data_IF_788635848148
#
_entry.id   IF_788635848148
#
_cell.length_a   1.000
_cell.length_b   1.000
_cell.length_c   1.000
_cell.angle_alpha   90.00
_cell.angle_beta   90.00
_cell.angle_gamma   90.00
#
_symmetry.space_group_name_H-M   'P 1'
#
loop_
_entity.id
_entity.type
_entity.pdbx_description
1 polymer ?
#
# COMPACT_ATOMS: atom_id res chain seq x y z
N UNK A 1 20.87 13.82 -16.19
CA UNK A 1 19.08 13.64 -15.88
C UNK A 1 18.89 14.47 -15.32
N UNK A 2 17.77 15.32 -15.68
CA UNK A 2 16.84 16.05 -14.44
C UNK A 2 16.52 15.50 -13.17
N UNK A 3 16.44 15.99 -11.77
CA UNK A 3 15.53 15.22 -10.66
C UNK A 3 14.19 14.67 -11.27
N UNK A 4 13.77 15.04 -12.23
CA UNK A 4 12.32 14.85 -12.25
C UNK A 4 12.64 13.25 -13.34
N UNK A 5 12.79 13.63 -14.06
CA UNK A 5 13.10 12.18 -15.19
C UNK A 5 14.09 11.07 -14.11
N UNK A 6 15.00 11.16 -13.10
CA UNK A 6 15.59 10.09 -12.47
C UNK A 6 14.44 9.96 -11.23
N UNK A 7 13.68 10.82 -10.94
CA UNK A 7 12.67 10.16 -9.70
C UNK A 7 11.92 9.40 -10.08
N UNK A 8 10.97 10.01 -11.48
CA UNK A 8 10.25 8.34 -11.90
C UNK A 8 10.75 7.86 -12.78
N UNK A 9 12.01 7.76 -13.08
CA UNK A 9 12.79 6.63 -14.03
C UNK A 9 12.84 5.68 -12.98
N UNK A 10 13.24 5.86 -11.60
CA UNK A 10 13.08 5.13 -10.60
C UNK A 10 11.71 4.53 -9.82
N UNK A 11 10.83 5.58 -9.14
CA UNK A 11 9.44 4.95 -9.60
C UNK A 11 9.45 3.56 -10.51
N UNK A 12 9.53 4.29 -11.77
CA UNK A 12 9.73 2.76 -12.35
C UNK A 12 9.84 1.39 -12.50
N UNK A 13 11.37 1.58 -12.32
CA UNK A 13 12.12 0.39 -12.07
C UNK A 13 11.95 -0.17 -10.62
N UNK A 14 11.00 0.71 -9.66
CA UNK A 14 11.38 0.04 -8.24
C UNK A 14 9.52 -0.45 -8.39
N UNK A 15 8.61 -0.31 -9.05
CA UNK A 15 7.51 -0.90 -9.36
C UNK A 15 7.03 -1.49 -9.85
N UNK A 16 7.65 -1.61 -11.21
CA UNK A 16 7.59 -2.60 -12.63
C UNK A 16 7.75 -4.00 -12.04
N UNK A 17 9.52 -4.31 -10.93
CA UNK A 17 9.12 -6.01 -10.02
C UNK A 17 8.21 -6.37 -9.39
N UNK A 18 7.56 -5.15 -8.76
CA UNK A 18 6.26 -5.67 -7.85
C UNK A 18 5.28 -6.33 -8.99
N UNK A 19 5.04 -5.58 -9.85
CA UNK A 19 4.18 -6.06 -10.44
C UNK A 19 4.15 -7.51 -10.82
N UNK A 20 5.48 -7.77 -11.33
CA UNK A 20 5.92 -9.51 -11.72
C UNK A 20 5.62 -10.06 -10.64
N UNK A 21 5.45 -9.84 -9.54
CA UNK A 21 5.43 -10.81 -8.23
C UNK A 21 3.96 -10.63 -7.66
N UNK A 22 3.09 -9.60 -7.54
CA UNK A 22 2.16 -9.33 -6.66
C UNK A 22 1.03 -11.09 -7.44
N UNK A 23 0.90 -11.55 -8.26
CA UNK A 23 -0.06 -12.27 -9.17
C UNK A 23 0.55 -13.87 -8.68
N UNK A 24 1.61 -13.68 -8.20
CA UNK A 24 2.77 -15.32 -8.16
C UNK A 24 2.82 -15.49 -6.37
N UNK A 25 2.58 -14.15 -5.63
CA UNK A 25 3.11 -14.09 -4.29
C UNK A 25 2.40 -14.83 -3.48
N UNK A 26 0.75 -15.33 -3.77
CA UNK A 26 0.26 -16.28 -2.45
C UNK A 26 0.58 -17.88 -3.41
N UNK A 27 0.64 -17.73 -4.71
CA UNK A 27 0.73 -19.03 -5.48
C UNK A 27 1.80 -19.85 -5.09
N UNK A 28 2.95 -19.36 -5.43
CA UNK A 28 4.45 -20.02 -5.63
C UNK A 28 4.91 -20.54 -4.27
N UNK A 29 4.42 -20.16 -2.70
CA UNK A 29 4.19 -21.36 -1.63
C UNK A 29 3.36 -21.95 -1.65
N UNK A 30 2.22 -21.88 -2.41
CA UNK A 30 1.00 -23.17 -1.92
C UNK A 30 1.66 -24.06 -2.76
N UNK A 31 2.26 -24.10 -4.52
CA UNK A 31 2.94 -24.80 -5.24
C UNK A 31 4.05 -25.78 -4.54
N UNK A 32 5.06 -24.62 -3.47
CA UNK A 32 6.05 -25.52 -2.86
C UNK A 32 5.53 -26.40 -1.29
N UNK A 33 4.20 -26.59 -1.05
CA UNK A 33 3.75 -27.24 -0.37
C UNK A 33 3.67 -26.49 0.92
N UNK A 34 3.38 -25.09 0.72
CA UNK A 34 2.76 -24.42 2.11
C UNK A 34 1.11 -24.60 2.02
N UNK A 35 0.40 -24.61 3.07
CA UNK A 35 -1.01 -24.61 3.56
C UNK A 35 -1.18 -23.20 2.96
N UNK A 36 -2.72 -22.75 2.65
CA UNK A 36 -3.30 -21.70 2.47
C UNK A 36 -3.30 -20.59 3.81
N UNK A 37 -4.02 -21.51 5.02
CA UNK A 37 -3.52 -20.44 6.01
C UNK A 37 -2.13 -20.09 6.49
N UNK A 38 -0.86 -20.96 6.03
CA UNK A 38 0.58 -20.32 6.20
C UNK A 38 1.02 -19.38 5.49
N UNK A 39 0.09 -19.74 4.03
CA UNK A 39 0.81 -18.74 3.06
C UNK A 39 0.11 -17.03 3.45
N UNK A 40 -0.96 -16.96 4.07
CA UNK A 40 -1.91 -15.83 4.24
C UNK A 40 -1.31 -15.37 5.74
N UNK A 41 -0.45 -16.13 6.52
CA UNK A 41 0.20 -15.71 7.64
C UNK A 41 1.98 -15.36 7.69
N UNK A 42 2.03 -15.30 5.92
CA UNK A 42 3.23 -14.94 5.56
C UNK A 42 2.97 -13.15 5.08
N UNK A 43 2.16 -13.30 4.74
CA UNK A 43 1.55 -11.17 4.30
C UNK A 43 1.73 -10.78 5.63
N UNK A 44 0.93 -11.54 7.25
CA UNK A 44 1.27 -10.61 8.45
C UNK A 44 2.04 -10.74 8.59
N UNK A 45 3.64 -11.29 8.44
CA UNK A 45 5.17 -11.13 8.89
C UNK A 45 5.11 -10.09 8.41
N UNK A 46 5.09 -9.71 7.29
CA UNK A 46 5.21 -8.62 6.16
C UNK A 46 5.01 -7.33 6.79
N UNK A 47 3.12 -7.41 7.14
CA UNK A 47 2.35 -6.49 8.09
C UNK A 47 3.62 -5.63 9.07
N UNK A 48 3.58 -6.76 10.42
CA UNK A 48 4.05 -6.62 11.26
C UNK A 48 5.02 -6.12 11.39
N UNK A 49 6.29 -6.47 10.36
CA UNK A 49 7.50 -6.08 10.23
C UNK A 49 7.78 -4.51 9.64
N UNK A 50 6.63 -4.31 8.56
CA UNK A 50 6.37 -2.75 8.47
C UNK A 50 5.84 -2.42 9.65
N UNK A 51 5.05 -2.23 10.08
CA UNK A 51 4.49 -1.85 11.32
C UNK A 51 5.58 -1.35 12.44
N UNK A 52 6.52 -2.45 12.70
CA UNK A 52 7.33 -2.24 13.84
C UNK A 52 8.78 -1.13 13.43
N UNK A 53 8.83 -1.27 11.74
CA UNK A 53 10.07 -0.40 11.43
C UNK A 53 9.64 1.07 10.75
N UNK A 54 8.25 1.14 10.61
CA UNK A 54 8.11 2.50 10.13
C UNK A 54 8.46 3.55 10.36
N UNK A 55 8.10 3.53 11.59
CA UNK A 55 8.32 4.79 12.87
C UNK A 55 9.85 5.46 12.99
N UNK A 56 10.72 3.94 13.48
CA UNK A 56 12.55 4.04 13.37
C UNK A 56 13.01 4.32 12.06
N UNK A 57 12.73 3.85 10.79
CA UNK A 57 12.69 4.52 9.72
C UNK A 57 12.66 5.76 9.43
N UNK A 58 11.77 6.93 9.80
CA UNK A 58 11.63 8.01 9.12
C UNK A 58 12.42 8.52 9.99
N UNK A 59 13.02 8.38 11.27
CA UNK A 59 14.05 9.09 11.77
C UNK A 59 15.42 8.82 11.27
N UNK A 60 16.04 7.44 10.72
CA UNK A 60 16.90 6.96 10.66
C UNK A 60 17.07 7.08 8.82
N UNK A 61 16.10 7.83 7.94
CA UNK A 61 16.05 8.66 6.60
C UNK A 61 16.67 10.26 7.04
N UNK A 62 16.34 10.51 8.24
CA UNK A 62 16.78 11.88 8.42
C UNK A 62 17.90 12.03 9.01
N UNK A 63 18.33 11.17 9.51
CA UNK A 63 20.05 11.19 10.25
C UNK A 63 21.38 10.74 9.22
N UNK A 64 20.96 9.67 8.41
CA UNK A 64 22.57 9.08 7.34
C UNK A 64 22.47 9.59 6.27
N UNK A 65 20.82 10.67 5.73
CA UNK A 65 20.80 10.64 4.32
C UNK A 65 20.10 10.24 3.13
N UNK A 66 19.34 10.77 2.50
CA UNK A 66 18.26 10.17 1.45
C UNK A 66 19.13 8.65 0.87
N UNK A 67 20.45 9.10 0.00
CA UNK A 67 20.96 8.01 -0.62
C UNK A 67 21.83 6.64 -0.16
N UNK A 68 21.90 6.78 1.08
CA UNK A 68 22.49 5.47 1.70
C UNK A 68 21.25 4.73 2.35
N UNK A 69 19.88 5.48 2.15
CA UNK A 69 18.51 4.88 2.76
C UNK A 69 18.09 4.20 1.50
N UNK A 70 18.04 4.54 0.70
CA UNK A 70 17.31 4.26 -0.87
C UNK A 70 18.45 2.76 -0.85
N UNK A 71 19.49 2.99 -0.94
CA UNK A 71 20.95 2.10 -1.20
C UNK A 71 20.46 0.57 -0.42
N UNK A 72 20.45 1.08 0.79
CA UNK A 72 19.79 0.17 1.63
C UNK A 72 19.00 -0.83 1.41
N UNK A 73 17.73 0.10 1.23
CA UNK A 73 16.49 -0.15 0.63
C UNK A 73 16.52 -1.52 -0.15
N UNK A 74 17.19 -1.12 -1.58
CA UNK A 74 17.48 -1.42 -2.78
C UNK A 74 18.37 -2.89 -2.71
N UNK A 75 19.15 -2.81 -1.60
CA UNK A 75 20.13 -4.27 -0.89
C UNK A 75 19.12 -4.97 -0.62
N UNK A 76 18.20 -4.57 0.27
CA UNK A 76 17.45 -5.33 0.60
C UNK A 76 15.87 -6.12 0.09
N UNK A 77 16.00 -5.22 -1.07
CA UNK A 77 14.90 -5.95 -1.93
C UNK A 77 15.77 -6.73 -2.95
N UNK A 78 16.88 -7.16 -3.23
CA UNK A 78 17.68 -7.85 -3.67
C UNK A 78 17.66 -9.07 -2.98
N UNK A 79 17.79 -8.91 -1.49
CA UNK A 79 17.85 -10.09 -1.02
C UNK A 79 16.31 -10.93 -0.55
N UNK A 80 15.66 -10.12 -0.64
CA UNK A 80 13.93 -10.32 -0.81
C UNK A 80 13.52 -11.28 -1.40
N UNK A 81 13.86 -10.58 -2.79
CA UNK A 81 13.48 -11.60 -3.84
C UNK A 81 14.39 -12.61 -4.20
N UNK A 82 15.89 -12.69 -3.32
CA UNK A 82 16.41 -13.89 -4.06
C UNK A 82 15.66 -15.39 -3.05
N UNK A 83 15.76 -14.34 -1.51
CA UNK A 83 15.00 -15.39 -0.62
C UNK A 83 13.82 -16.23 -0.61
N UNK A 84 13.09 -15.79 -1.42
CA UNK A 84 11.61 -15.39 -2.37
C UNK A 84 12.07 -16.65 -3.48
N UNK A 85 12.53 -16.23 -4.20
CA UNK A 85 13.01 -17.18 -5.27
C UNK A 85 13.51 -18.41 -4.78
N UNK A 86 14.02 -18.80 -3.89
CA UNK A 86 15.29 -20.05 -3.34
C UNK A 86 14.25 -20.74 -2.11
N UNK A 87 13.29 -19.93 -1.61
CA UNK A 87 12.84 -20.17 -0.47
C UNK A 87 11.62 -21.75 -0.41
N UNK A 88 12.61 -22.93 -0.01
CA UNK A 88 11.22 -24.37 0.07
C UNK A 88 10.81 -24.85 1.10
N UNK A 89 11.03 -23.67 2.27
CA UNK A 89 10.33 -24.00 3.70
C UNK A 89 9.64 -22.84 3.88
N UNK A 90 8.76 -23.38 5.26
CA UNK A 90 7.95 -22.11 5.60
C UNK A 90 8.77 -21.19 6.07
N UNK A 91 9.74 -21.49 7.11
CA UNK A 91 10.96 -20.26 7.93
C UNK A 91 11.85 -19.83 6.68
N UNK A 92 11.89 -20.08 5.60
CA UNK A 92 12.51 -19.43 4.02
C UNK A 92 11.61 -18.85 3.90
N UNK A 93 10.26 -19.12 3.77
CA UNK A 93 9.40 -18.04 3.19
C UNK A 93 9.05 -16.95 4.26
N UNK A 94 9.34 -17.37 5.78
CA UNK A 94 9.22 -16.33 6.93
C UNK A 94 10.11 -15.57 6.79
N UNK A 95 11.58 -15.72 6.36
CA UNK A 95 12.21 -14.75 6.40
C UNK A 95 12.29 -14.24 5.39
N UNK A 96 11.99 -14.41 3.92
CA UNK A 96 11.64 -13.78 2.67
C UNK A 96 10.63 -12.67 3.12
N UNK A 97 9.25 -12.98 3.53
CA UNK A 97 8.17 -12.29 3.81
C UNK A 97 8.70 -10.87 5.28
N UNK A 98 9.39 -11.33 5.76
CA UNK A 98 10.49 -9.93 6.83
C UNK A 98 11.20 -9.54 5.66
N UNK A 99 12.13 -9.85 5.12
CA UNK A 99 12.69 -9.04 4.75
C UNK A 99 11.87 -7.82 3.06
N UNK A 100 11.12 -8.40 3.04
CA UNK A 100 9.69 -7.81 2.14
C UNK A 100 9.31 -6.93 2.74
N UNK A 101 9.04 -7.08 4.39
CA UNK A 101 8.26 -6.13 5.05
C UNK A 101 9.83 -4.90 5.38
N UNK A 102 10.55 -5.60 5.60
CA UNK A 102 11.94 -4.78 6.17
C UNK A 102 12.20 -3.97 4.81
N UNK A 103 12.37 -4.10 3.83
CA UNK A 103 12.43 -3.19 2.39
C UNK A 103 11.28 -2.18 2.17
N UNK A 104 9.93 -2.32 2.22
CA UNK A 104 8.84 -1.72 2.30
C UNK A 104 8.86 -0.46 3.13
N UNK A 105 9.02 -0.71 4.13
CA UNK A 105 10.22 0.19 5.75
C UNK A 105 10.89 1.27 5.15
N UNK A 106 12.11 0.36 4.45
CA UNK A 106 12.94 1.54 4.52
C UNK A 106 12.80 2.43 2.99
N UNK A 107 11.96 1.95 2.25
CA UNK A 107 11.39 2.54 0.76
C UNK A 107 10.78 3.65 1.17
N UNK A 108 9.86 3.44 2.12
CA UNK A 108 8.77 4.61 2.82
C UNK A 108 8.91 5.88 2.98
N UNK A 109 9.17 6.83 1.74
CA UNK A 109 9.14 8.17 1.50
C UNK A 109 10.98 8.86 1.14
N UNK A 110 11.89 7.87 1.29
CA UNK A 110 13.33 8.42 0.96
C UNK A 110 13.50 8.91 -0.15
N UNK A 111 12.82 8.78 -1.49
CA UNK A 111 12.59 8.90 -3.03
C UNK A 111 12.26 10.30 -3.26
N UNK A 112 11.01 10.37 -2.70
CA UNK A 112 10.06 11.31 -2.69
C UNK A 112 10.57 12.83 -1.63
N UNK A 113 11.43 12.28 -0.45
CA UNK A 113 11.86 13.20 0.13
C UNK A 113 13.19 13.78 -1.13
N UNK A 114 13.90 12.90 -1.25
CA UNK A 114 15.38 12.86 -2.07
C UNK A 114 14.89 14.07 -3.88
N UNK A 115 13.59 13.50 -4.03
CA UNK A 115 13.39 14.17 -5.40
C UNK A 115 13.15 15.83 -5.04
N UNK A 116 11.92 15.99 -3.79
CA UNK A 116 11.82 17.19 -3.77
C UNK A 116 12.98 18.30 -3.17
N UNK A 117 14.05 17.88 -2.54
CA UNK A 117 15.24 18.14 -1.88
C UNK A 117 16.21 18.63 -3.01
N UNK A 118 15.94 17.54 -4.03
CA UNK A 118 16.99 17.60 -5.31
C UNK A 118 16.47 18.52 -5.97
N UNK A 119 14.90 19.28 -6.05
CA UNK A 119 14.59 20.23 -7.25
C UNK A 119 14.77 21.64 -7.08
N UNK A 120 14.61 21.77 -5.50
CA UNK A 120 14.69 23.20 -4.09
C UNK A 120 16.40 23.23 -4.09
N UNK A 121 17.11 22.48 -3.76
CA UNK A 121 17.98 22.54 -3.73
C UNK A 121 19.03 23.46 -5.50
N UNK A 122 18.11 23.32 -6.74
CA UNK A 122 18.53 24.02 -8.13
C UNK A 122 17.88 25.00 -7.89
N UNK A 123 16.31 24.58 -7.44
CA UNK A 123 15.30 25.89 -8.06
C UNK A 123 14.46 26.37 -6.52
N UNK A 124 15.00 27.12 -5.95
CA UNK A 124 14.26 27.37 -4.21
C UNK A 124 12.61 27.89 -4.90
N UNK A 125 11.74 26.76 -3.98
CA UNK A 125 10.29 27.14 -4.34
C UNK A 125 9.79 26.75 -5.56
N UNK A 126 10.37 25.78 -6.54
CA UNK A 126 9.94 25.10 -7.48
C UNK A 126 8.68 24.67 -7.31
N UNK A 127 7.41 24.33 -8.15
CA UNK A 127 6.58 23.27 -8.18
C UNK A 127 7.14 21.95 -8.17
N UNK A 128 6.54 20.88 -7.41
CA UNK A 128 6.74 19.92 -7.43
C UNK A 128 5.80 18.57 -7.33
N UNK A 129 4.48 19.35 -7.45
CA UNK A 129 3.28 18.33 -6.96
C UNK A 129 2.74 18.20 -8.09
N UNK A 130 3.38 18.24 -9.56
CA UNK A 130 2.45 18.13 -10.88
C UNK A 130 3.67 16.90 -11.05
N UNK A 131 4.72 16.68 -10.42
CA UNK A 131 5.75 15.60 -11.04
C UNK A 131 5.72 14.66 -9.99
N UNK A 132 4.95 14.58 -8.82
CA UNK A 132 4.44 13.61 -7.31
C UNK A 132 3.32 13.14 -8.09
N UNK A 133 2.10 14.00 -8.42
CA UNK A 133 0.97 13.56 -9.40
C UNK A 133 1.33 12.40 -9.85
N UNK A 134 2.42 12.89 -10.77
CA UNK A 134 2.85 11.42 -12.32
C UNK A 134 3.46 10.11 -11.57
N UNK A 135 3.93 10.81 -10.40
CA UNK A 135 4.44 9.34 -9.78
C UNK A 135 3.44 7.91 -9.73
N UNK A 136 2.11 8.60 -8.99
CA UNK A 136 0.81 7.79 -9.00
C UNK A 136 0.69 6.97 -10.68
N UNK A 137 0.63 7.70 -11.63
CA UNK A 137 0.17 7.02 -12.97
C UNK A 137 1.30 6.08 -13.26
N UNK A 138 2.95 6.60 -12.85
CA UNK A 138 4.02 5.42 -13.41
C UNK A 138 3.78 4.45 -12.66
N UNK A 139 3.09 4.36 -11.41
CA UNK A 139 3.44 3.44 -10.37
C UNK A 139 2.21 2.39 -10.98
N UNK A 140 1.31 3.36 -11.06
CA UNK A 140 0.23 2.28 -11.33
C UNK A 140 0.65 1.25 -12.85
N UNK A 141 1.05 2.22 -13.78
CA UNK A 141 1.20 1.60 -15.23
C UNK A 141 2.44 0.54 -14.83
N UNK A 142 3.26 0.99 -14.25
CA UNK A 142 4.60 -0.05 -13.79
C UNK A 142 4.37 -1.13 -13.16
N UNK A 143 3.23 -1.59 -12.34
CA UNK A 143 2.81 -2.64 -11.52
C UNK A 143 1.84 -3.43 -12.95
N UNK A 144 0.94 -2.41 -13.65
CA UNK A 144 -0.31 -3.41 -14.28
C UNK A 144 0.54 -3.88 -15.83
N UNK A 145 2.14 -3.55 -16.39
CA UNK A 145 2.57 -3.89 -16.95
C UNK A 145 3.55 -4.91 -16.54
N UNK A 146 4.15 -4.70 -15.28
CA UNK A 146 4.80 -6.05 -14.74
C UNK A 146 3.78 -7.04 -14.68
N UNK A 147 2.88 -6.85 -13.93
CA UNK A 147 1.86 -7.79 -14.02
C UNK A 147 1.68 -8.67 -15.15
N UNK A 148 1.15 -8.08 -16.43
CA UNK A 148 0.93 -8.83 -17.67
C UNK A 148 2.21 -9.27 -18.29
N UNK A 149 3.75 -8.60 -17.91
CA UNK A 149 4.68 -9.88 -18.05
C UNK A 149 4.81 -10.86 -17.14
N UNK A 150 4.05 -10.71 -16.23
CA UNK A 150 4.33 -12.39 -15.12
C UNK A 150 3.34 -13.52 -15.48
N UNK A 151 2.21 -13.47 -16.39
CA UNK A 151 1.50 -13.72 -16.51
C UNK A 151 1.90 -14.42 -17.61
N UNK A 152 2.80 -13.61 -18.85
CA UNK A 152 2.94 -13.88 -20.04
C UNK A 152 4.38 -15.01 -19.82
N UNK A 153 5.33 -14.96 -18.71
CA UNK A 153 6.29 -15.64 -18.60
C UNK A 153 6.12 -16.77 -17.58
N UNK A 154 4.86 -17.19 -17.06
CA UNK A 154 4.35 -18.14 -16.57
C UNK A 154 3.62 -18.76 -17.59
N UNK A 155 3.05 -18.49 -18.75
CA UNK A 155 2.47 -18.92 -19.63
C UNK A 155 3.27 -19.94 -20.31
N UNK A 156 4.41 -18.78 -20.96
CA UNK A 156 6.15 -19.32 -21.74
C UNK A 156 6.60 -20.10 -21.16
N UNK A 157 6.71 -20.59 -19.97
CA UNK A 157 7.56 -21.68 -19.00
C UNK A 157 8.71 -22.09 -20.14
N UNK A 158 9.70 -21.58 -20.29
CA UNK A 158 10.61 -22.44 -21.44
C UNK A 158 11.42 -23.23 -20.81
N UNK A 159 11.47 -23.07 -19.15
CA UNK A 159 12.72 -24.10 -18.65
C UNK A 159 11.63 -25.20 -17.78
N UNK A 160 11.96 -26.16 -18.62
CA UNK A 160 10.75 -27.54 -17.88
C UNK A 160 11.66 -28.24 -16.65
N UNK A 161 12.67 -27.40 -16.04
CA UNK A 161 13.12 -27.87 -15.03
C UNK A 161 12.87 -27.17 -13.83
N UNK A 162 12.18 -25.71 -13.99
CA UNK A 162 12.05 -24.61 -12.98
C UNK A 162 10.33 -24.90 -13.06
N UNK A 163 9.86 -24.38 -11.93
CA UNK A 163 8.52 -24.11 -11.95
C UNK A 163 8.32 -22.50 -12.47
N UNK A 164 6.73 -23.04 -13.25
CA UNK A 164 6.78 -21.68 -13.84
C UNK A 164 6.68 -20.09 -12.80
N UNK A 165 6.10 -20.17 -11.68
CA UNK A 165 5.95 -19.53 -11.01
C UNK A 165 7.67 -18.83 -10.57
N UNK A 166 8.28 -19.59 -10.36
CA UNK A 166 9.41 -19.16 -9.97
C UNK A 166 9.98 -18.04 -11.08
N UNK A 167 9.56 -18.17 -12.33
CA UNK A 167 10.05 -16.94 -13.32
C UNK A 167 10.05 -15.33 -13.01
N UNK A 168 8.76 -15.00 -12.83
CA UNK A 168 8.77 -13.80 -12.36
C UNK A 168 9.78 -13.65 -11.11
N UNK A 169 10.01 -14.21 -10.39
CA UNK A 169 10.83 -14.13 -9.04
C UNK A 169 12.10 -13.86 -9.64
N UNK A 170 12.70 -14.88 -10.51
CA UNK A 170 13.91 -14.60 -10.43
C UNK A 170 13.93 -13.32 -11.60
N UNK A 171 13.32 -13.25 -12.71
CA UNK A 171 12.78 -11.55 -13.12
C UNK A 171 13.16 -10.47 -12.47
N UNK A 172 12.59 -10.92 -11.21
CA UNK A 172 12.60 -9.64 -9.85
C UNK A 172 13.73 -9.82 -9.78
N UNK A 173 14.68 -10.84 -9.08
CA UNK A 173 16.07 -10.54 -8.54
C UNK A 173 17.01 -10.40 -9.58
N UNK A 174 16.90 -9.96 -10.62
CA UNK A 174 17.48 -9.56 -11.94
C UNK A 174 17.20 -8.09 -12.24
N UNK A 175 15.97 -7.64 -12.05
CA UNK A 175 15.73 -6.39 -11.78
C UNK A 175 15.68 -5.54 -10.66
N UNK A 176 15.16 -5.98 -9.86
CA UNK A 176 16.00 -5.69 -8.20
C UNK A 176 17.51 -5.20 -8.57
N UNK A 177 18.60 -6.14 -8.50
CA UNK A 177 20.14 -5.60 -9.10
C UNK A 177 20.34 -4.50 -10.09
N UNK A 178 19.68 -4.80 -10.60
CA UNK A 178 19.19 -3.19 -11.75
C UNK A 178 18.57 -2.57 -10.92
N UNK A 179 17.88 -2.25 -10.46
CA UNK A 179 17.34 -1.09 -9.71
C UNK A 179 18.51 -0.46 -8.77
N UNK A 180 18.76 -1.01 -7.99
CA UNK A 180 20.24 -0.94 -6.87
C UNK A 180 21.05 0.20 -7.40
N UNK A 181 21.48 -0.76 -8.79
CA UNK A 181 22.73 -0.26 -9.51
C UNK A 181 21.95 1.21 -9.98
N UNK A 182 20.89 1.24 -10.55
CA UNK A 182 20.45 2.94 -11.20
C UNK A 182 19.95 3.89 -10.10
N UNK A 183 20.01 3.56 -8.29
CA UNK A 183 19.72 4.24 -7.39
C UNK A 183 21.06 4.40 -6.81
N UNK A 184 22.27 3.84 -7.09
CA UNK A 184 23.52 3.33 -6.74
C UNK A 184 24.24 5.24 -7.59
N UNK A 185 24.17 4.87 -9.01
CA UNK A 185 24.74 5.80 -10.15
C UNK A 185 23.99 7.10 -10.31
N UNK A 186 21.91 6.99 -10.13
CA UNK A 186 21.68 8.08 -10.43
C UNK A 186 21.42 8.90 -9.29
N UNK A 187 21.38 8.43 -8.35
CA UNK A 187 20.96 9.29 -6.60
C UNK A 187 22.08 10.02 -6.28
N UNK A 188 22.41 11.45 -6.28
CA UNK A 188 23.21 11.69 -5.47
C UNK A 188 22.54 12.77 -3.93
N UNK A 189 23.72 12.57 -3.61
CA UNK A 189 22.98 13.54 -1.65
C UNK A 189 23.13 14.89 -2.07
N UNK A 190 22.28 15.23 -1.64
CA UNK A 190 21.69 16.57 -1.52
C UNK A 190 22.25 17.39 -0.10
N UNK A 191 23.16 18.56 -0.59
CA UNK A 191 23.72 18.84 0.58
C UNK A 191 22.90 19.38 1.54
N UNK A 192 22.41 19.01 2.94
CA UNK A 192 21.84 19.94 3.72
C UNK A 192 22.06 20.94 3.67
N UNK A 193 21.44 22.36 3.82
CA UNK A 193 21.56 23.39 4.34
C UNK A 193 21.34 23.31 5.93
N UNK A 194 22.34 23.63 6.79
CA UNK A 194 22.05 23.45 8.04
C UNK A 194 21.02 24.32 8.51
N UNK A 195 20.25 23.69 9.38
CA UNK A 195 18.77 24.23 10.03
C UNK A 195 19.42 25.63 10.80
N UNK A 196 19.30 27.24 10.51
CA UNK A 196 19.53 28.31 11.02
C UNK A 196 19.47 28.20 12.61
N UNK A 197 19.69 26.42 13.29
CA UNK A 197 19.44 26.72 14.80
C UNK A 197 20.63 26.22 15.30
N UNK A 198 21.75 26.02 15.85
CA UNK A 198 22.49 25.76 16.59
C UNK A 198 23.83 24.93 15.49
N UNK A 199 24.96 25.47 16.39
CA UNK A 199 26.46 25.66 15.63
C UNK A 199 27.19 24.64 15.86
N UNK A 200 26.46 23.30 15.54
CA UNK A 200 26.88 22.14 15.64
C UNK A 200 27.45 21.35 14.34
N UNK A 201 29.11 21.20 14.32
CA UNK A 201 29.73 20.53 13.40
C UNK A 201 28.91 19.12 12.86
N UNK A 202 28.72 19.45 11.51
CA UNK A 202 28.29 18.16 10.78
C UNK A 202 29.34 16.99 11.08
N UNK A 203 28.77 16.10 11.50
CA UNK A 203 29.60 14.67 12.31
C UNK A 203 29.96 14.06 11.18
N UNK A 204 31.54 13.35 11.48
CA UNK A 204 32.63 13.19 10.54
C UNK A 204 32.04 11.77 10.29
N UNK A 205 31.88 11.17 9.10
CA UNK A 205 31.39 10.04 8.69
C UNK A 205 30.98 8.49 8.99
N UNK A 206 31.91 8.79 9.74
CA UNK A 206 31.84 7.08 11.25
C UNK A 206 31.12 7.46 12.04
N UNK A 207 30.56 8.97 12.28
CA UNK A 207 29.56 8.90 13.90
C UNK A 207 28.04 9.03 13.23
N UNK A 208 27.78 9.23 11.53
CA UNK A 208 26.67 9.05 10.96
C UNK A 208 25.71 7.69 11.12
N UNK A 209 26.31 6.74 11.19
CA UNK A 209 25.91 5.15 11.41
C UNK A 209 25.68 5.22 12.72
N UNK A 210 26.12 5.35 13.81
CA UNK A 210 25.82 5.76 15.77
C UNK A 210 24.58 6.61 15.50
N UNK A 211 24.75 7.67 15.05
CA UNK A 211 23.85 8.93 14.97
C UNK A 211 22.31 8.16 14.82
N UNK A 212 22.63 7.67 13.67
CA UNK A 212 21.50 6.90 13.04
C UNK A 212 20.81 5.49 14.12
N UNK A 213 21.81 4.56 14.66
CA UNK A 213 21.32 3.96 15.42
C UNK A 213 20.93 4.49 16.92
N UNK A 214 21.28 5.66 17.28
CA UNK A 214 21.05 6.42 18.05
C UNK A 214 19.03 7.15 18.06
N UNK A 215 19.07 7.61 16.68
CA UNK A 215 17.59 8.23 16.32
C UNK A 215 17.31 6.99 16.09
N UNK A 216 16.98 5.89 15.57
CA UNK A 216 16.53 4.75 15.16
C UNK A 216 15.82 4.10 16.65
N UNK A 217 16.89 4.12 17.77
CA UNK A 217 16.60 3.84 19.31
C UNK A 217 15.52 5.11 19.70
N UNK A 218 16.08 6.17 19.49
CA UNK A 218 14.44 7.41 20.03
C UNK A 218 14.00 7.29 19.31
N UNK A 219 13.49 7.14 17.93
CA UNK A 219 11.83 6.92 17.14
C UNK A 219 11.10 5.81 17.60
N UNK A 220 12.10 4.79 18.21
CA UNK A 220 11.55 4.02 19.23
C UNK A 220 11.24 3.84 20.08
N UNK A 221 11.92 4.36 20.66
CA UNK A 221 11.37 4.90 22.47
C UNK A 221 9.87 5.23 22.66
N UNK A 222 9.70 6.50 21.12
CA UNK A 222 8.74 7.33 20.93
C UNK A 222 7.05 6.70 20.57
N UNK A 223 7.56 5.56 19.95
CA UNK A 223 6.47 4.57 19.56
C UNK A 223 5.13 4.58 20.51
N UNK A 224 6.10 3.86 21.85
CA UNK A 224 4.12 4.20 22.86
C UNK A 224 3.90 5.44 22.36
N UNK A 225 4.59 6.69 22.56
CA UNK A 225 4.34 7.79 22.71
C UNK A 225 3.41 8.43 21.42
N UNK A 226 3.63 8.10 20.73
CA UNK A 226 3.22 8.24 19.56
C UNK A 226 1.35 7.70 19.49
N UNK A 227 1.73 6.39 19.56
CA UNK A 227 0.45 5.43 19.49
C UNK A 227 -0.56 5.89 20.74
N UNK A 228 0.05 6.12 21.65
CA UNK A 228 -1.03 7.15 23.21
C UNK A 228 -1.59 8.14 22.85
N UNK A 229 -0.67 9.61 21.73
CA UNK A 229 -1.24 10.12 21.69
C UNK A 229 -2.22 10.45 20.37
N UNK A 230 -1.68 9.26 19.74
CA UNK A 230 -3.03 9.15 18.40
C UNK A 230 -4.03 8.81 18.88
N UNK A 231 -3.89 7.73 20.01
CA UNK A 231 -5.29 7.17 20.70
C UNK A 231 -6.50 7.98 22.03
N UNK A 232 -5.61 8.88 22.14
CA UNK A 232 -6.00 10.20 23.05
C UNK A 232 -7.00 11.24 21.43
N UNK A 233 -6.40 11.52 20.72
CA UNK A 233 -7.10 11.91 19.49
C UNK A 233 -8.01 11.26 18.96
N UNK A 234 -7.94 9.81 19.03
CA UNK A 234 -9.45 8.79 18.44
C UNK A 234 -10.34 9.01 19.65
N UNK A 235 -10.13 9.08 20.88
CA UNK A 235 -10.74 9.07 21.83
C UNK A 235 -11.56 10.34 21.60
N UNK A 236 -11.12 11.76 21.58
CA UNK A 236 -11.80 12.61 21.73
C UNK A 236 -12.44 12.97 20.25
N UNK A 237 -12.14 12.74 19.29
CA UNK A 237 -12.84 12.89 17.50
C UNK A 237 -13.79 11.24 17.00
N UNK A 238 -14.36 11.69 17.31
CA UNK A 238 -15.43 10.64 17.02
C UNK A 238 -15.70 10.08 15.05
N UNK A 239 -15.45 11.33 14.76
CA UNK A 239 -15.13 10.98 13.46
C UNK A 239 -13.82 10.11 12.90
N UNK A 240 -13.00 10.64 13.36
CA UNK A 240 -11.52 10.31 13.78
C UNK A 240 -11.38 8.38 13.87
N UNK A 241 -12.16 7.92 15.04
CA UNK A 241 -12.90 6.99 15.67
C UNK A 241 -12.88 6.07 14.47
N UNK A 242 -14.07 6.71 14.00
CA UNK A 242 -14.75 5.93 13.28
C UNK A 242 -13.75 5.31 11.93
N UNK A 243 -13.38 6.71 11.38
CA UNK A 243 -12.05 5.83 10.63
C UNK A 243 -11.49 5.62 10.80
N UNK A 244 -10.31 5.53 11.50
CA UNK A 244 -9.54 4.28 12.14
C UNK A 244 -10.25 2.71 12.24
N UNK A 245 -11.35 2.59 13.12
CA UNK A 245 -11.78 1.83 12.91
C UNK A 245 -12.81 0.66 11.72
N UNK A 246 -12.82 2.24 10.64
CA UNK A 246 -13.30 1.54 9.20
C UNK A 246 -11.57 0.70 8.26
N UNK A 247 -10.80 0.85 9.01
CA UNK A 247 -9.35 -0.27 8.47
C UNK A 247 -9.46 -1.43 8.76
N UNK A 248 -9.91 -1.67 10.06
CA UNK A 248 -10.47 -3.16 10.68
C UNK A 248 -11.23 -4.12 9.71
N UNK A 249 -12.36 -3.11 8.98
CA UNK A 249 -13.35 -3.96 8.39
C UNK A 249 -12.76 -3.91 6.63
N UNK A 250 -12.14 -2.97 6.58
CA UNK A 250 -11.69 -2.58 5.12
C UNK A 250 -10.52 -4.23 5.14
N UNK A 251 -9.88 -4.12 5.65
CA UNK A 251 -8.79 -5.32 5.57
C UNK A 251 -9.05 -6.84 5.27
N UNK A 252 -10.31 -7.07 5.40
CA UNK A 252 -10.74 -8.25 5.25
C UNK A 252 -10.83 -8.41 3.84
N UNK A 253 -12.08 -7.58 3.10
CA UNK A 253 -12.03 -7.39 1.84
C UNK A 253 -10.62 -7.05 1.07
N UNK A 254 -10.11 -6.34 1.36
CA UNK A 254 -8.70 -6.91 0.69
C UNK A 254 -7.83 -8.02 0.99
N UNK A 255 -7.78 -8.67 2.22
CA UNK A 255 -7.23 -10.15 1.92
C UNK A 255 -7.66 -10.99 0.60
N UNK A 256 -9.53 -10.58 0.80
CA UNK A 256 -9.98 -11.11 -0.42
C UNK A 256 -9.95 -11.07 -1.62
N UNK A 257 -9.54 -9.63 -2.40
CA UNK A 257 -9.28 -9.84 -3.53
C UNK A 257 -7.42 -9.34 -4.18
N UNK A 258 -7.25 -9.41 -2.63
CA UNK A 258 -5.35 -9.14 -3.00
C UNK A 258 -5.09 -10.72 -2.84
N UNK A 259 -5.27 -11.75 -1.73
CA UNK A 259 -4.62 -12.96 -1.66
C UNK A 259 -5.25 -14.01 -2.04
N UNK A 260 -6.42 -14.20 -1.36
CA UNK A 260 -7.33 -15.64 -1.96
C UNK A 260 -7.84 -15.69 -2.87
N UNK A 261 -8.09 -14.44 -3.83
CA UNK A 261 -8.30 -14.51 -4.85
C UNK A 261 -7.49 -15.41 -6.70
N UNK A 262 -6.07 -15.28 -6.19
CA UNK A 262 -5.17 -15.71 -6.93
C UNK A 262 -5.05 -17.42 -6.11
N UNK A 263 -5.50 -18.07 -5.27
CA UNK A 263 -5.98 -19.37 -4.75
C UNK A 263 -7.46 -19.84 -4.69
N UNK A 264 -8.28 -19.16 -5.17
CA UNK A 264 -9.41 -19.37 -5.65
C UNK A 264 -9.29 -19.87 -6.87
N UNK A 265 -8.38 -18.79 -7.81
CA UNK A 265 -8.34 -19.04 -9.09
C UNK A 265 -7.52 -20.14 -9.82
N UNK A 266 -6.98 -20.70 -9.08
CA UNK A 266 -5.92 -22.01 -9.11
C UNK A 266 -7.12 -23.24 -8.64
N UNK A 267 -7.89 -23.24 -7.99
CA UNK A 267 -9.04 -24.01 -7.35
C UNK A 267 -9.34 -24.35 -8.74
N UNK A 268 -10.18 -23.34 -9.23
CA UNK A 268 -10.88 -23.19 -10.36
C UNK A 268 -10.62 -23.75 -11.97
N UNK A 269 -8.91 -23.79 -11.99
CA UNK A 269 -8.28 -23.76 -13.21
C UNK A 269 -7.86 -25.05 -13.30
N UNK A 270 -7.66 -25.93 -11.72
CA UNK A 270 -7.08 -26.90 -11.55
C UNK A 270 -5.61 -27.04 -11.23
N UNK A 271 -4.85 -25.71 -11.13
CA UNK A 271 -3.37 -25.69 -10.79
C UNK A 271 -2.70 -24.08 -10.26
N UNK A 272 -1.76 -23.94 -9.60
CA UNK A 272 -1.33 -22.65 -9.66
C UNK A 272 -0.42 -21.96 -10.64
N UNK A 273 -0.15 -23.12 -11.48
CA UNK A 273 0.55 -22.32 -13.00
C UNK A 273 -0.29 -21.63 -13.91
N UNK A 274 -1.64 -22.70 -14.03
CA UNK A 274 -2.79 -22.20 -14.57
C UNK A 274 -3.16 -20.89 -13.91
N UNK A 275 -3.59 -20.47 -13.00
CA UNK A 275 -4.14 -19.33 -12.71
C UNK A 275 -3.08 -18.07 -12.42
N UNK A 276 -1.37 -18.32 -12.57
CA UNK A 276 -0.35 -17.87 -12.15
C UNK A 276 -0.66 -16.68 -13.80
N UNK A 277 -0.62 -17.82 -15.17
CA UNK A 277 -0.65 -17.26 -16.31
C UNK A 277 -1.95 -16.18 -16.65
N UNK A 278 -3.31 -16.64 -16.00
CA UNK A 278 -4.11 -15.81 -16.01
C UNK A 278 -4.33 -14.51 -14.88
N UNK A 279 -3.56 -14.85 -14.47
CA UNK A 279 -3.47 -13.69 -13.12
C UNK A 279 -3.34 -12.55 -13.27
N UNK A 280 -1.99 -13.06 -14.85
CA UNK A 280 -1.08 -11.30 -14.79
C UNK A 280 -1.98 -10.58 -15.90
N UNK A 281 -3.05 -10.91 -16.94
CA UNK A 281 -3.69 -10.04 -17.55
C UNK A 281 -4.16 -9.43 -16.83
N UNK A 282 -5.55 -10.52 -15.99
CA UNK A 282 -6.95 -9.71 -15.54
C UNK A 282 -6.45 -8.81 -14.01
N UNK A 283 -5.05 -9.02 -13.53
CA UNK A 283 -4.24 -7.63 -12.34
C UNK A 283 -4.11 -6.77 -13.20
N UNK A 284 -3.39 -6.44 -14.33
CA UNK A 284 -3.16 -5.82 -14.86
C UNK A 284 -4.77 -4.63 -15.50
N UNK A 285 -5.45 -5.73 -16.21
CA UNK A 285 -6.80 -4.71 -16.50
C UNK A 285 -7.19 -4.58 -14.95
N UNK A 286 -7.02 -5.00 -13.51
CA UNK A 286 -7.59 -4.48 -12.62
C UNK A 286 -7.44 -3.41 -11.98
N UNK A 287 -5.76 -3.11 -12.50
CA UNK A 287 -5.13 -1.63 -12.19
C UNK A 287 -5.76 -0.38 -12.82
N UNK A 288 -6.26 -1.13 -14.18
CA UNK A 288 -7.31 0.14 -15.29
C UNK A 288 -8.46 0.24 -14.49
N UNK A 289 -8.75 -0.57 -13.83
CA UNK A 289 -10.50 -0.86 -13.31
C UNK A 289 -10.16 0.25 -12.21
N UNK A 290 -9.22 -0.07 -11.14
CA UNK A 290 -8.50 0.76 -9.91
C UNK A 290 -8.72 1.98 -10.32
N UNK A 291 -8.26 2.62 -11.45
CA UNK A 291 -7.76 3.60 -11.80
C UNK A 291 -9.49 4.68 -12.19
N UNK A 292 -10.22 3.60 -12.94
CA UNK A 292 -11.56 4.29 -13.32
C UNK A 292 -11.90 4.62 -11.67
N UNK A 293 -12.14 3.71 -10.55
CA UNK A 293 -12.98 3.94 -9.64
C UNK A 293 -12.47 4.41 -8.74
N UNK A 294 -11.18 5.46 -9.21
CA UNK A 294 -10.60 6.13 -8.44
C UNK A 294 -10.92 7.61 -8.66
N UNK A 295 -10.96 7.52 -10.38
CA UNK A 295 -11.72 9.03 -10.90
C UNK A 295 -13.09 9.05 -10.57
N UNK A 296 -14.04 7.91 -10.81
CA UNK A 296 -14.97 8.24 -10.80
C UNK A 296 -15.44 8.67 -9.00
N UNK A 297 -14.82 8.12 -8.50
CA UNK A 297 -14.89 8.53 -6.79
C UNK A 297 -14.86 10.23 -6.52
N UNK A 298 -14.40 10.96 -7.67
CA UNK A 298 -14.36 12.47 -7.74
C UNK A 298 -15.74 12.84 -7.77
N UNK A 299 -15.88 12.33 -9.26
CA UNK A 299 -17.75 12.52 -9.68
C UNK A 299 -18.64 12.42 -8.51
N UNK A 300 -18.49 10.99 -8.12
CA UNK A 300 -19.54 11.05 -7.35
C UNK A 300 -19.55 11.79 -5.90
N UNK A 301 -18.30 12.00 -5.04
CA UNK A 301 -17.95 13.04 -4.20
C UNK A 301 -18.91 14.24 -4.37
N UNK A 302 -18.09 15.02 -5.45
CA UNK A 302 -19.11 16.20 -5.81
C UNK A 302 -20.61 15.75 -6.04
N UNK A 303 -21.10 15.19 -6.44
CA UNK A 303 -22.69 14.90 -6.62
C UNK A 303 -23.49 14.54 -5.27
N UNK A 304 -23.02 13.65 -4.29
CA UNK A 304 -23.22 12.71 -3.34
C UNK A 304 -22.64 13.12 -1.71
N UNK A 305 -21.56 14.03 -2.09
CA UNK A 305 -21.03 14.38 -0.61
C UNK A 305 -19.84 13.13 -0.41
N UNK A 306 -19.24 13.47 0.23
CA UNK A 306 -17.85 12.72 0.40
C UNK A 306 -18.59 11.49 1.49
N UNK A 307 -19.26 11.68 2.64
CA UNK A 307 -18.90 10.64 3.63
C UNK A 307 -20.02 9.77 2.83
N UNK A 308 -21.17 10.15 1.99
CA UNK A 308 -21.90 9.32 1.36
C UNK A 308 -21.92 8.30 0.06
N UNK A 309 -20.27 8.59 -0.58
CA UNK A 309 -19.49 8.00 -1.56
C UNK A 309 -18.68 7.08 -1.12
N UNK A 310 -18.20 7.63 0.14
CA UNK A 310 -17.15 6.14 1.04
C UNK A 310 -18.30 5.52 1.90
N UNK A 311 -19.11 5.47 1.98
CA UNK A 311 -20.22 4.47 2.66
C UNK A 311 -21.00 3.54 1.53
N UNK A 312 -21.27 4.24 -0.11
CA UNK A 312 -21.27 2.75 -0.69
C UNK A 312 -20.43 2.66 -1.56
N UNK A 313 -19.14 2.88 -1.30
CA UNK A 313 -17.61 2.14 -1.70
C UNK A 313 -17.32 1.04 -1.31
N UNK A 314 -17.99 1.45 0.55
CA UNK A 314 -17.31 0.01 1.30
C UNK A 314 -18.37 -0.92 1.07
N UNK A 315 -19.61 -0.51 1.11
CA UNK A 315 -20.88 -1.24 0.70
C UNK A 315 -20.87 -2.10 -0.71
N UNK A 316 -20.08 -1.68 -1.63
CA UNK A 316 -20.36 -1.92 -2.66
C UNK A 316 -19.15 -3.20 -2.63
N UNK A 317 -18.23 -2.38 -2.66
CA UNK A 317 -16.60 -3.56 -2.13
C UNK A 317 -17.03 -4.73 -1.89
N UNK A 318 -17.50 -4.66 -0.14
CA UNK A 318 -17.44 -5.82 0.48
C UNK A 318 -18.64 -6.86 -0.25
N UNK A 319 -19.87 -6.43 -0.87
CA UNK A 319 -20.61 -7.11 -1.77
C UNK A 319 -19.88 -7.50 -2.62
N UNK A 320 -18.86 -7.49 -3.28
CA UNK A 320 -17.94 -7.77 -4.43
C UNK A 320 -17.12 -8.64 -3.51
N UNK A 321 -16.68 -8.71 -2.82
CA UNK A 321 -15.83 -9.49 -2.25
C UNK A 321 -17.08 -11.05 -1.67
N UNK A 322 -18.00 -10.85 -1.34
CA UNK A 322 -18.90 -11.57 -1.40
C UNK A 322 -19.40 -12.41 -2.89
N UNK A 323 -19.32 -11.57 -3.69
CA UNK A 323 -19.33 -12.16 -5.33
C UNK A 323 -18.49 -12.99 -5.78
N UNK A 324 -17.12 -12.35 -5.25
CA UNK A 324 -15.96 -13.09 -5.41
C UNK A 324 -16.05 -14.64 -5.05
N UNK A 325 -16.52 -14.84 -3.88
CA UNK A 325 -16.87 -16.09 -2.92
C UNK A 325 -17.75 -16.83 -3.45
N UNK A 326 -18.57 -16.49 -4.23
CA UNK A 326 -20.06 -17.22 -5.38
C UNK A 326 -19.44 -17.46 -6.34
N UNK A 327 -18.57 -17.01 -7.16
CA UNK A 327 -17.90 -17.29 -8.57
C UNK A 327 -18.35 -18.79 -8.46
N UNK A 328 -18.64 -19.57 -9.86
CA UNK A 328 -19.19 -20.92 -9.91
C UNK A 328 -17.99 -21.16 -10.53
N UNK A 329 -16.92 -20.36 -11.49
CA UNK A 329 -16.24 -20.68 -12.55
C UNK A 329 -14.92 -19.48 -13.03
N UNK A 330 -14.17 -19.56 -13.19
CA UNK A 330 -13.17 -18.44 -13.58
C UNK A 330 -13.63 -17.07 -14.05
N UNK A 331 -14.50 -17.38 -14.90
CA UNK A 331 -14.79 -15.88 -16.16
C UNK A 331 -15.79 -15.43 -14.89
N UNK A 332 -16.40 -15.70 -14.51
CA UNK A 332 -17.68 -14.93 -12.97
C UNK A 332 -16.21 -14.41 -11.74
N UNK A 333 -15.28 -15.58 -11.66
CA UNK A 333 -14.35 -14.78 -10.77
C UNK A 333 -14.03 -13.48 -10.77
N UNK A 334 -13.16 -13.38 -12.41
CA UNK A 334 -12.08 -12.32 -13.29
C UNK A 334 -13.27 -11.23 -12.94
N UNK A 335 -14.84 -11.23 -13.59
CA UNK A 335 -15.92 -10.16 -13.86
C UNK A 335 -16.12 -9.49 -12.82
N UNK A 336 -16.28 -10.39 -10.96
CA UNK A 336 -16.67 -9.98 -9.89
C UNK A 336 -15.25 -9.60 -9.46
N UNK A 337 -14.16 -9.92 -9.52
CA UNK A 337 -12.46 -9.55 -9.02
C UNK A 337 -12.58 -8.05 -10.20
N UNK A 338 -12.63 -7.36 -11.37
CA UNK A 338 -12.52 -6.37 -11.62
C UNK A 338 -13.38 -5.14 -11.55
N UNK A 339 -14.80 -5.52 -10.86
CA UNK A 339 -15.64 -4.84 -10.31
C UNK A 339 -15.50 -4.14 -8.83
N UNK A 340 -14.94 -5.11 -8.30
CA UNK A 340 -14.82 -5.13 -6.51
C UNK A 340 -13.22 -4.59 -6.67
N UNK A 341 -12.17 -4.59 -7.93
CA UNK A 341 -11.20 -3.50 -7.35
C UNK A 341 -11.75 -2.27 -8.20
N UNK A 342 -11.99 -1.94 -9.03
CA UNK A 342 -12.70 -0.77 -9.73
C UNK A 342 -13.36 -0.69 -8.60
N UNK A 343 -14.21 -0.96 -7.41
CA UNK A 343 -14.82 -0.34 -6.57
C UNK A 343 -14.04 -0.04 -5.33
N UNK A 344 -12.27 -0.64 -5.41
CA UNK A 344 -11.70 -0.34 -3.99
C UNK A 344 -10.70 0.43 -4.37
N UNK A 345 -10.67 1.33 -5.76
CA UNK A 345 -10.19 2.50 -6.08
C UNK A 345 -10.78 3.97 -5.75
N UNK A 346 -12.17 3.43 -5.82
CA UNK A 346 -12.43 4.23 -5.06
C UNK A 346 -12.85 4.78 -3.54
N UNK A 347 -12.36 3.84 -2.80
CA UNK A 347 -12.46 3.56 -1.32
C UNK A 347 -11.22 4.36 -1.11
N UNK A 348 -9.75 4.98 -1.02
CA UNK A 348 -8.92 5.39 -0.92
C UNK A 348 -8.90 6.98 -1.09
N UNK A 349 -9.37 7.76 -2.37
CA UNK A 349 -9.74 8.93 -2.35
C UNK A 349 -11.05 9.70 -1.49
N UNK A 350 -12.12 8.99 -1.05
CA UNK A 350 -13.27 9.23 -0.37
C UNK A 350 -12.82 9.26 1.11
N UNK A 351 -11.48 8.34 1.60
CA UNK A 351 -11.25 7.93 2.96
C UNK A 351 -10.46 9.37 3.33
N UNK A 352 -9.25 9.58 2.21
CA UNK A 352 -8.16 9.95 2.55
C UNK A 352 -8.86 11.61 2.90
N UNK A 353 -10.08 11.74 1.53
CA UNK A 353 -10.66 13.33 1.90
C UNK A 353 -11.40 13.92 2.92
N UNK A 354 -11.94 12.49 3.75
CA UNK A 354 -12.85 12.55 5.30
C UNK A 354 -11.72 12.30 5.71
N UNK A 355 -10.03 11.61 5.70
CA UNK A 355 -9.33 12.24 6.97
C UNK A 355 -8.19 13.44 7.22
N UNK A 356 -8.41 13.78 6.44
CA UNK A 356 -7.86 14.94 5.73
C UNK A 356 -8.64 16.54 6.41
N UNK A 357 -9.96 16.25 6.66
CA UNK A 357 -11.01 17.20 7.42
C UNK A 357 -10.58 17.07 8.57
N UNK A 358 -10.22 16.15 9.45
CA UNK A 358 -10.38 15.86 10.57
C UNK A 358 -8.55 16.07 11.19
N UNK A 359 -7.52 15.99 10.28
CA UNK A 359 -6.09 16.04 10.84
C UNK A 359 -6.39 17.98 10.88
N UNK A 360 -5.19 18.34 11.73
CA UNK A 360 -5.16 19.81 11.53
C UNK A 360 -3.78 19.62 11.38
N UNK A 361 -2.60 21.01 11.09
CA UNK A 361 -1.52 21.50 10.33
C UNK A 361 -0.82 20.74 11.66
N UNK A 362 -1.05 20.61 12.77
CA UNK A 362 -0.18 20.53 13.64
C UNK A 362 0.25 18.95 14.30
N UNK A 363 -1.15 18.13 13.65
CA UNK A 363 -1.35 16.31 14.12
C UNK A 363 -1.21 15.65 12.60
N UNK A 364 -1.36 16.30 11.49
CA UNK A 364 -1.61 15.77 9.92
C UNK A 364 -0.54 14.21 10.10
N UNK A 365 0.83 14.55 10.30
CA UNK A 365 1.42 13.36 10.18
C UNK A 365 1.24 12.03 11.06
N UNK A 366 0.86 12.41 12.42
CA UNK A 366 0.18 11.50 13.17
C UNK A 366 -1.02 10.45 12.92
N UNK A 367 -1.91 11.43 12.26
CA UNK A 367 -3.11 11.08 11.83
C UNK A 367 -2.85 10.44 10.61
N UNK A 368 -2.16 10.46 9.46
CA UNK A 368 -1.96 9.89 8.86
C UNK A 368 -1.32 8.60 8.68
N UNK A 369 -0.20 8.55 9.84
CA UNK A 369 0.94 7.31 10.59
C UNK A 369 -0.18 6.54 10.91
N UNK A 370 -1.04 6.61 12.38
CA UNK A 370 -1.97 5.91 12.60
C UNK A 370 -3.16 5.41 11.58
N UNK A 371 -3.51 6.15 10.83
CA UNK A 371 -4.20 5.10 10.39
C UNK A 371 -3.63 4.14 9.12
N UNK A 372 -2.51 4.76 8.70
CA UNK A 372 -1.50 3.67 8.41
C UNK A 372 -1.44 2.25 9.19
N UNK A 373 -0.66 2.36 10.19
CA UNK A 373 -0.39 1.53 11.18
C UNK A 373 -1.68 0.61 11.58
N UNK A 374 -2.66 1.36 11.75
CA UNK A 374 -4.10 0.14 12.39
C UNK A 374 -4.72 -0.50 10.77
N UNK A 375 -3.98 -0.08 9.70
CA UNK A 375 -4.16 -0.72 8.38
C UNK A 375 -3.66 -1.85 8.33
N UNK A 376 -2.11 -1.59 8.48
CA UNK A 376 -1.04 -2.92 8.34
C UNK A 376 -1.50 -3.79 9.48
N UNK A 377 -1.90 -3.32 10.77
CA UNK A 377 -2.47 -4.46 11.82
C UNK A 377 -3.38 -5.02 11.49
N UNK A 378 -4.62 -4.69 10.94
CA UNK A 378 -5.75 -4.76 10.33
C UNK A 378 -5.65 -6.03 9.70
N UNK A 379 -4.12 -5.93 8.84
CA UNK A 379 -4.28 -6.29 7.77
C UNK A 379 -3.56 -7.72 8.16
N UNK A 380 -2.40 -7.90 8.96
CA UNK A 380 -2.25 -8.53 9.78
C UNK A 380 -2.37 -9.49 10.12
N UNK A 381 -3.69 -9.47 10.79
CA UNK A 381 -4.71 -10.20 11.84
C UNK A 381 -5.66 -10.82 10.95
N UNK A 382 -6.79 -10.14 9.81
CA UNK A 382 -7.19 -10.65 8.92
C UNK A 382 -7.01 -11.58 8.07
N UNK A 383 -5.61 -11.38 7.77
CA UNK A 383 -4.97 -12.64 6.69
C UNK A 383 -5.15 -14.02 7.37
N UNK A 384 -4.46 -13.96 8.37
CA UNK A 384 -4.17 -15.35 9.21
C UNK A 384 -5.72 -16.10 9.54
N UNK A 385 -6.63 -15.32 9.59
CA UNK A 385 -8.04 -15.53 10.02
C UNK A 385 -8.37 -15.75 9.05
N UNK A 386 -8.64 -15.50 7.84
CA UNK A 386 -9.64 -15.71 6.52
C UNK A 386 -8.48 -17.18 6.11
N UNK A 387 -7.17 -17.14 6.27
CA UNK A 387 -6.42 -18.01 5.56
C UNK A 387 -6.95 -19.13 6.64
N UNK A 388 -6.81 -19.37 7.79
CA UNK A 388 -7.74 -20.53 8.74
C UNK A 388 -9.26 -21.04 7.94
N UNK A 389 -9.92 -19.74 7.96
CA UNK A 389 -11.00 -20.41 7.49
C UNK A 389 -11.25 -20.93 5.79
N UNK A 390 -10.23 -20.81 5.36
CA UNK A 390 -9.99 -20.78 3.91
C UNK A 390 -9.81 -22.43 4.12
N UNK A 391 -8.79 -22.72 5.12
CA UNK A 391 -7.96 -23.94 4.87
C UNK A 391 -8.83 -25.12 5.68
N UNK A 392 -9.55 -24.41 6.86
CA UNK A 392 -10.29 -25.61 7.57
C UNK A 392 -12.17 -25.52 6.99
N UNK A 393 -12.80 -24.73 6.47
CA UNK A 393 -13.52 -24.79 5.16
C UNK A 393 -13.56 -24.71 3.79
N UNK A 394 -13.42 -23.87 3.52
CA UNK A 394 -13.21 -23.26 2.11
C UNK A 394 -12.89 -22.13 1.41
N UNK A 395 -12.65 -22.05 0.72
CA UNK A 395 -11.88 -20.53 -0.08
C UNK A 395 -12.83 -19.78 -0.33
N UNK A 396 -13.97 -20.04 -1.03
CA UNK A 396 -15.53 -19.65 -1.07
C UNK A 396 -15.73 -19.33 0.43
N UNK A 397 -15.85 -20.05 1.64
CA UNK A 397 -16.61 -19.20 2.63
C UNK A 397 -15.36 -18.24 3.08
N UNK A 398 -14.41 -18.22 3.25
CA UNK A 398 -13.67 -17.20 3.96
C UNK A 398 -13.80 -15.79 2.91
N UNK A 399 -14.18 -15.86 1.41
CA UNK A 399 -14.10 -14.41 0.59
C UNK A 399 -15.77 -13.97 0.98
N UNK A 400 -16.65 -14.57 1.35
CA UNK A 400 -18.05 -14.24 1.70
C UNK A 400 -17.81 -13.76 2.78
N UNK A 401 -17.47 -14.83 3.77
CA UNK A 401 -17.39 -14.23 5.60
C UNK A 401 -16.24 -12.88 5.24
N UNK A 402 -15.41 -12.64 4.76
CA UNK A 402 -14.29 -11.23 4.34
C UNK A 402 -15.13 -10.15 3.88
N UNK A 403 -15.82 -10.68 2.61
CA UNK A 403 -16.67 -9.21 2.32
C UNK A 403 -18.03 -9.09 3.42
N UNK A 404 -18.36 -9.82 3.43
CA UNK A 404 -19.65 -9.73 4.76
C UNK A 404 -18.94 -8.88 5.91
N UNK A 405 -18.24 -9.44 6.42
CA UNK A 405 -17.26 -8.21 7.71
C UNK A 405 -17.17 -7.08 7.21
N UNK A 406 -16.66 -6.74 6.22
CA UNK A 406 -15.93 -5.30 5.03
C UNK A 406 -17.41 -4.62 5.13
N UNK A 407 -18.27 -5.23 4.27
CA UNK A 407 -19.97 -4.06 4.89
C UNK A 407 -20.01 -3.65 5.80
N UNK A 408 -19.83 -4.53 7.30
CA UNK A 408 -20.50 -3.61 8.64
C UNK A 408 -19.69 -2.35 8.97
N UNK A 409 -18.35 -2.79 8.26
CA UNK A 409 -17.27 -0.87 7.87
C UNK A 409 -18.37 -0.15 7.50
N UNK A 410 -19.43 -0.21 7.37
CA UNK A 410 -20.19 1.34 7.03
C UNK A 410 -20.52 1.92 7.66
N UNK A 411 -20.85 1.08 8.76
CA UNK A 411 -21.21 2.09 10.68
C UNK A 411 -20.16 3.29 10.85
N UNK A 412 -18.87 2.69 11.00
CA UNK A 412 -17.97 3.39 11.19
C UNK A 412 -18.13 4.73 10.07
N UNK A 413 -18.20 4.98 9.54
CA UNK A 413 -18.71 6.30 8.78
C UNK A 413 -20.01 7.11 9.05
N UNK A 414 -20.58 6.41 9.77
CA UNK A 414 -21.95 7.46 10.57
C UNK A 414 -21.49 8.36 11.00
N UNK A 415 -20.33 9.08 11.84
CA UNK A 415 -20.12 10.10 12.46
C UNK A 415 -19.77 10.93 11.36
N UNK A 416 -19.20 10.53 10.19
CA UNK A 416 -18.62 11.33 9.05
C UNK A 416 -19.74 12.20 8.70
N UNK A 417 -20.81 11.19 8.30
CA UNK A 417 -21.72 11.25 7.35
C UNK A 417 -22.51 12.64 8.25
N UNK A 418 -22.73 12.05 9.47
CA UNK A 418 -23.93 13.26 10.50
C UNK A 418 -22.99 14.85 10.49
N UNK A 419 -21.65 14.80 10.90
CA UNK A 419 -20.50 16.09 10.64
C UNK A 419 -20.57 16.96 8.86
N UNK A 420 -20.97 15.66 7.93
CA UNK A 420 -21.08 16.71 6.49
C UNK A 420 -21.94 17.15 6.71
N UNK A 421 -23.44 16.50 7.02
CA UNK A 421 -24.89 17.37 6.74
C UNK A 421 -25.15 18.26 7.75
N UNK A 422 -24.57 18.85 8.97
CA UNK A 422 -24.41 19.90 9.60
C UNK A 422 -23.30 20.17 9.73
N UNK A 423 -22.51 20.48 8.61
CA UNK A 423 -21.38 21.51 7.79
C UNK A 423 -22.12 22.21 6.60
N UNK A 424 -23.27 21.43 5.95
CA UNK A 424 -23.81 21.66 4.63
C UNK A 424 -25.42 22.85 5.06
N UNK A 425 -25.93 22.24 6.56
CA UNK A 425 -26.90 23.03 6.92
C UNK A 425 -26.45 24.45 7.71
N UNK A 426 -24.98 24.34 8.36
CA UNK A 426 -24.32 26.22 8.50
C UNK A 426 -23.81 26.67 7.32
N UNK A 427 -23.82 26.10 6.21
CA UNK A 427 -23.73 27.00 5.22
C UNK A 427 -24.67 27.46 4.29
N UNK A 428 -25.97 26.66 4.16
CA UNK A 428 -27.02 27.19 4.07
C UNK A 428 -28.09 28.32 4.87
N UNK A 429 -27.50 28.16 6.69
CA UNK A 429 -27.84 29.00 7.15
C UNK A 429 -27.25 30.75 7.14
N UNK A 430 -25.57 30.50 6.90
CA UNK A 430 -25.18 31.44 6.25
C UNK A 430 -25.55 32.43 4.77
N UNK A 431 -25.84 31.77 3.96
CA UNK A 431 -25.74 32.35 2.63
C UNK A 431 -27.04 33.24 2.38
N UNK A 432 -28.20 33.68 3.64
CA UNK A 432 -29.11 34.61 3.30
C UNK A 432 -28.91 35.81 3.78
N UNK A 433 -28.15 36.21 4.63
CA UNK A 433 -27.53 37.25 5.07
C UNK A 433 -26.90 37.82 4.36
N UNK A 434 -25.83 38.04 3.35
CA UNK A 434 -25.08 38.32 2.20
C UNK A 434 -25.92 38.81 0.62
N UNK A 435 -26.95 38.23 0.75
CA UNK A 435 -27.97 39.30 -0.41
C UNK A 435 -28.53 39.92 0.04
N UNK A 436 -29.11 39.99 1.37
CA UNK A 436 -29.81 41.67 2.02
C UNK A 436 -28.74 42.78 2.04
N UNK A 437 -27.71 42.69 2.44
CA UNK A 437 -26.64 43.45 2.73
C UNK A 437 -26.12 44.26 1.56
N UNK A 438 -26.54 43.55 0.44
CA UNK A 438 -25.76 44.12 -1.09
C UNK A 438 -26.71 44.61 -1.71
N UNK A 439 -28.07 44.80 -1.19
CA UNK A 439 -29.71 45.09 -1.86
C UNK A 439 -29.91 46.42 -0.68
N UNK A 440 -28.99 46.86 0.29
CA UNK A 440 -28.92 48.12 1.03
C UNK A 440 -27.76 49.00 1.28
#
# INVERSE_FOLDING_TARGET
>A
MSPQRVFLLLTATRWFPVGLVVTVTTLLPIERGLTVAQTLTLASVTGLVVFALELPTGGTADAVGRRPMLIASAVVQVLAATTFLLAQSVWAFVVAAALMGMFRALDSGPLEAWFVDAVHAKHPGADVDRTLAHQGTVLGVSIALGALVSGGLVWWHPFTGWSALALPYATYAVLAVVHLVMVAMLVREVPRRPAAVGTGAVPARRHRWRAALWSTAASARQMPAVVASGLRLARDNRVLRGLLLVELFAATAMVVFESLQPIRMAELLGGEAAAGAVMGPVASIGWGAFALGAALCGLASRRFGVARTAMAARVLNGLGAVWMGLAGGPTMLVVAYLVTYGLHGSSGPSYNALLHREARRDNRSTVLSMASMVGFASYAVASPALGWVAQSGSTPLAMMLGGAFSVLGVLCFLPALRAERERGRRADDVAPVQEDAAAA
#
